data_IF_539399116043
#
_entry.id   IF_539399116043
#
_cell.length_a   1.000
_cell.length_b   1.000
_cell.length_c   1.000
_cell.angle_alpha   90.00
_cell.angle_beta   90.00
_cell.angle_gamma   90.00
#
_symmetry.space_group_name_H-M   'P 1'
#
loop_
_entity.id
_entity.type
_entity.pdbx_description
1 polymer ?
#
# COMPACT_ATOMS: atom_id res chain seq x y z
N UNK A 1 17.53 -27.04 -26.28
CA UNK A 1 18.05 -25.81 -26.59
C UNK A 1 16.63 -25.06 -26.39
N UNK A 2 16.88 -24.17 -25.26
CA UNK A 2 16.34 -23.14 -24.87
C UNK A 2 16.15 -22.24 -25.86
N UNK A 3 15.41 -21.41 -26.84
CA UNK A 3 15.41 -19.98 -27.35
C UNK A 3 14.57 -19.25 -26.49
N UNK A 4 14.98 -19.14 -24.89
CA UNK A 4 15.37 -18.02 -24.14
C UNK A 4 14.28 -16.12 -24.03
N UNK A 5 13.32 -16.34 -24.92
CA UNK A 5 12.17 -15.49 -24.20
C UNK A 5 10.49 -15.90 -23.97
N UNK A 6 10.56 -16.28 -22.74
CA UNK A 6 8.87 -16.60 -22.20
C UNK A 6 8.28 -15.36 -22.31
N UNK A 7 7.29 -15.06 -23.80
CA UNK A 7 6.36 -14.04 -23.38
C UNK A 7 4.95 -14.85 -24.59
N UNK A 8 4.04 -15.12 -23.24
CA UNK A 8 3.20 -15.96 -23.98
C UNK A 8 2.27 -14.52 -24.95
N UNK A 9 1.70 -15.11 -25.70
CA UNK A 9 0.56 -14.05 -26.56
C UNK A 9 -0.74 -14.17 -26.04
N UNK A 10 -1.27 -13.19 -25.08
CA UNK A 10 -2.21 -12.30 -25.39
C UNK A 10 -2.55 -10.89 -24.48
N UNK A 11 -2.20 -10.65 -26.03
CA UNK A 11 -2.77 -8.85 -25.63
C UNK A 11 -4.34 -8.54 -25.24
N UNK A 12 -4.63 -8.69 -23.99
CA UNK A 12 -5.61 -7.68 -23.88
C UNK A 12 -4.99 -6.68 -22.54
N UNK A 13 -4.48 -5.76 -22.86
CA UNK A 13 -5.13 -4.57 -22.00
C UNK A 13 -5.77 -3.85 -23.34
N UNK A 14 -6.47 -3.36 -22.41
CA UNK A 14 -6.60 -1.54 -21.45
C UNK A 14 -6.89 -1.36 -20.25
N UNK A 15 -5.86 -1.46 -19.39
CA UNK A 15 -6.11 -1.22 -17.77
C UNK A 15 -6.59 0.14 -18.16
N UNK A 16 -7.01 1.20 -18.83
CA UNK A 16 -6.93 2.59 -18.61
C UNK A 16 -8.62 3.03 -18.11
N UNK A 17 -8.12 3.28 -16.92
CA UNK A 17 -8.34 5.04 -16.44
C UNK A 17 -7.34 5.26 -15.80
N UNK A 18 -6.50 6.46 -16.51
CA UNK A 18 -5.70 7.26 -14.86
C UNK A 18 -6.57 7.39 -14.08
N UNK A 19 -6.07 6.80 -12.85
CA UNK A 19 -6.72 7.28 -11.44
C UNK A 19 -6.64 8.48 -11.17
N UNK A 20 -7.56 9.44 -11.30
CA UNK A 20 -8.10 10.45 -10.18
C UNK A 20 -8.31 9.71 -8.80
N UNK A 21 -7.28 9.69 -7.82
CA UNK A 21 -7.64 8.74 -6.85
C UNK A 21 -9.16 9.13 -6.58
N UNK A 22 -9.57 7.73 -6.23
CA UNK A 22 -11.07 7.61 -5.38
C UNK A 22 -10.86 8.70 -4.57
N UNK A 23 -12.34 8.90 -4.10
CA UNK A 23 -11.81 10.08 -3.04
C UNK A 23 -11.80 9.02 -1.72
N UNK A 24 -11.19 9.61 -0.71
CA UNK A 24 -10.36 9.17 0.34
C UNK A 24 -11.53 8.27 0.95
N UNK A 25 -11.10 6.83 1.51
CA UNK A 25 -12.19 6.34 2.55
C UNK A 25 -12.00 6.58 3.36
N UNK A 26 -13.13 6.96 3.92
CA UNK A 26 -13.55 7.82 5.46
C UNK A 26 -13.41 6.61 6.50
N UNK A 27 -13.04 7.32 7.53
CA UNK A 27 -13.15 6.32 8.88
C UNK A 27 -14.02 5.62 9.54
N UNK A 28 -15.13 6.20 9.09
CA UNK A 28 -15.81 5.80 9.38
C UNK A 28 -16.72 4.13 9.01
N UNK A 29 -16.46 4.16 7.34
CA UNK A 29 -16.40 3.23 6.32
C UNK A 29 -15.55 2.57 6.90
N UNK A 30 -14.24 2.74 7.29
CA UNK A 30 -13.28 1.86 7.80
C UNK A 30 -13.75 1.08 9.40
N UNK A 31 -13.81 2.07 9.89
CA UNK A 31 -14.33 1.03 10.81
C UNK A 31 -15.63 0.06 10.86
N UNK A 32 -16.79 0.48 9.93
CA UNK A 32 -17.88 -0.30 10.07
C UNK A 32 -17.50 -1.50 9.07
N UNK A 33 -16.46 -1.35 7.83
CA UNK A 33 -16.01 -2.58 7.19
C UNK A 33 -15.34 -3.24 8.45
N UNK A 34 -14.30 -2.94 9.42
CA UNK A 34 -13.44 -3.66 10.31
C UNK A 34 -14.61 -4.58 11.13
N UNK A 35 -15.40 -3.85 11.86
CA UNK A 35 -16.09 -4.58 12.61
C UNK A 35 -16.98 -5.56 11.96
N UNK A 36 -17.48 -5.29 10.80
CA UNK A 36 -17.77 -7.05 9.92
C UNK A 36 -16.54 -8.20 10.40
N UNK A 37 -15.36 -7.49 9.65
CA UNK A 37 -14.48 -8.79 9.27
C UNK A 37 -14.18 -8.95 10.45
N UNK A 38 -13.73 -8.21 11.65
CA UNK A 38 -13.71 -8.56 13.11
C UNK A 38 -14.94 -9.79 13.24
N UNK A 39 -15.91 -9.23 12.96
CA UNK A 39 -17.13 -10.44 13.36
C UNK A 39 -17.07 -11.52 13.46
N UNK A 40 -16.61 -11.79 11.66
CA UNK A 40 -16.49 -12.59 10.71
C UNK A 40 -15.01 -13.39 10.66
N UNK A 41 -14.42 -12.73 11.65
CA UNK A 41 -12.83 -13.56 11.28
C UNK A 41 -12.07 -13.72 10.00
N UNK A 42 -12.49 -12.85 9.09
CA UNK A 42 -11.85 -12.65 7.68
C UNK A 42 -12.30 -11.40 6.93
N UNK A 43 -11.19 -11.39 5.69
CA UNK A 43 -10.88 -10.18 5.42
C UNK A 43 -12.12 -9.80 4.03
N UNK A 44 -12.45 -11.02 3.25
CA UNK A 44 -13.44 -10.87 2.33
C UNK A 44 -14.22 -10.03 2.28
N UNK A 45 -14.89 -9.52 2.95
CA UNK A 45 -15.97 -8.44 3.33
C UNK A 45 -15.36 -7.43 2.80
N UNK A 46 -13.84 -6.95 3.14
CA UNK A 46 -13.33 -5.73 2.94
C UNK A 46 -12.80 -5.91 1.80
N UNK A 47 -11.74 -7.22 0.71
CA UNK A 47 -11.64 -7.32 -0.46
C UNK A 47 -13.50 -7.00 -1.37
N UNK A 48 -14.21 -7.45 -0.84
CA UNK A 48 -15.83 -7.23 -1.83
C UNK A 48 -15.74 -5.60 -1.82
N UNK A 49 -15.96 -5.13 -0.55
CA UNK A 49 -16.13 -3.89 -0.50
C UNK A 49 -15.24 -2.80 -1.61
N UNK A 50 -14.10 -2.76 -1.27
CA UNK A 50 -13.03 -2.44 -2.34
C UNK A 50 -13.56 -2.25 -3.55
N UNK A 51 -13.62 -3.69 -4.03
CA UNK A 51 -14.39 -3.53 -5.63
C UNK A 51 -15.40 -3.37 -5.72
N UNK A 52 -16.62 -3.28 -4.97
CA UNK A 52 -17.48 -2.48 -5.33
C UNK A 52 -17.34 -1.56 -5.41
N UNK A 53 -16.97 -0.47 -4.43
CA UNK A 53 -16.47 1.07 -4.69
C UNK A 53 -15.67 1.28 -6.03
N UNK A 54 -15.02 0.26 -6.69
CA UNK A 54 -14.42 0.77 -7.95
C UNK A 54 -15.15 -0.25 -9.17
N UNK A 55 -16.43 -0.07 -9.28
CA UNK A 55 -17.66 -0.87 -9.85
C UNK A 55 -16.93 -2.51 -10.25
N UNK A 56 -16.37 -3.37 -10.00
CA UNK A 56 -15.39 -4.15 -10.61
C UNK A 56 -16.20 -5.26 -9.37
N UNK A 57 -16.32 -6.58 -10.77
CA UNK A 57 -16.63 -7.72 -9.44
C UNK A 57 -14.96 -8.43 -8.52
N UNK A 58 -15.58 -8.61 -7.68
CA UNK A 58 -14.39 -9.26 -7.12
C UNK A 58 -13.73 -10.61 -7.72
N UNK A 59 -14.65 -11.16 -7.87
CA UNK A 59 -14.35 -12.26 -8.91
C UNK A 59 -13.26 -12.46 -10.22
N UNK A 60 -13.30 -11.10 -10.91
CA UNK A 60 -12.37 -10.66 -12.17
C UNK A 60 -10.97 -10.59 -11.49
N UNK A 61 -11.26 -10.18 -10.13
CA UNK A 61 -9.65 -9.20 -9.57
C UNK A 61 -9.05 -10.38 -8.99
N UNK A 62 -10.11 -11.47 -8.28
CA UNK A 62 -9.36 -12.77 -7.77
C UNK A 62 -8.63 -13.38 -8.96
N UNK A 63 -9.69 -13.83 -9.93
CA UNK A 63 -8.88 -14.52 -11.00
C UNK A 63 -7.73 -13.81 -11.84
N UNK A 64 -7.65 -12.46 -12.01
CA UNK A 64 -6.37 -11.86 -12.80
C UNK A 64 -5.01 -12.11 -11.47
N UNK A 65 -5.40 -12.31 -10.47
CA UNK A 65 -4.51 -12.85 -8.89
C UNK A 65 -3.99 -14.15 -9.25
N UNK A 66 -4.81 -14.84 -9.98
CA UNK A 66 -4.69 -16.48 -10.20
C UNK A 66 -5.27 -17.24 -9.15
N UNK A 67 -5.89 -16.66 -8.17
CA UNK A 67 -7.33 -17.70 -7.44
C UNK A 67 -8.72 -18.15 -8.81
N UNK A 68 -9.18 -19.31 -8.67
CA UNK A 68 -9.52 -20.14 -9.34
C UNK A 68 -11.04 -19.84 -8.50
N UNK A 69 -12.25 -19.89 -9.29
CA UNK A 69 -13.53 -19.36 -8.79
C UNK A 69 -13.74 -20.20 -7.15
N UNK A 70 -13.41 -21.47 -7.63
CA UNK A 70 -13.55 -22.32 -6.42
C UNK A 70 -12.86 -21.88 -5.23
N UNK A 71 -12.06 -21.41 -5.67
CA UNK A 71 -10.49 -20.75 -4.53
C UNK A 71 -11.23 -19.56 -3.70
N UNK A 72 -11.40 -18.80 -4.63
CA UNK A 72 -12.53 -17.29 -4.03
C UNK A 72 -13.44 -17.56 -3.57
N UNK A 73 -14.33 -18.71 -3.89
CA UNK A 73 -15.36 -19.13 -2.66
C UNK A 73 -15.09 -19.69 -1.53
N UNK A 74 -13.93 -20.27 -1.42
CA UNK A 74 -13.23 -20.72 0.00
C UNK A 74 -12.83 -20.11 0.84
N UNK A 75 -12.40 -18.56 0.48
CA UNK A 75 -11.62 -17.21 0.45
C UNK A 75 -13.04 -16.47 1.00
N UNK A 76 -14.02 -16.47 0.56
CA UNK A 76 -15.29 -15.95 0.93
C UNK A 76 -16.25 -16.34 2.21
N UNK A 77 -15.86 -18.27 1.67
CA UNK A 77 -16.59 -19.06 3.24
C UNK A 77 -15.61 -18.68 4.08
N UNK A 78 -14.71 -18.27 4.17
CA UNK A 78 -13.59 -18.23 5.40
C UNK A 78 -12.97 -19.85 5.60
N UNK A 79 -13.12 -20.50 4.71
CA UNK A 79 -12.34 -21.58 4.33
C UNK A 79 -11.02 -21.56 4.21
N UNK A 80 -10.46 -20.76 3.75
CA UNK A 80 -9.21 -20.44 3.18
C UNK A 80 -8.72 -18.57 3.56
N UNK A 81 -7.76 -18.67 3.72
CA UNK A 81 -6.91 -17.29 4.24
C UNK A 81 -6.44 -16.58 2.48
N UNK A 82 -6.98 -15.39 2.22
CA UNK A 82 -6.66 -14.53 1.17
C UNK A 82 -4.92 -14.40 1.72
N UNK A 83 -4.32 -14.33 0.38
CA UNK A 83 -2.58 -13.96 0.64
C UNK A 83 -2.32 -12.95 0.56
N UNK A 84 -1.49 -12.52 2.01
CA UNK A 84 -1.56 -10.90 2.15
C UNK A 84 -0.73 -10.90 1.42
N UNK A 85 0.12 -10.86 0.60
CA UNK A 85 0.92 -10.61 -0.44
C UNK A 85 0.25 -10.33 -1.45
N UNK A 86 -1.22 -10.06 -1.89
CA UNK A 86 -1.32 -9.96 -2.98
C UNK A 86 -2.60 -8.97 -2.72
N UNK A 87 -2.19 -8.43 -1.51
CA UNK A 87 -3.35 -7.11 -1.00
C UNK A 87 -3.05 -5.73 -1.99
N UNK A 88 -1.35 -5.66 -1.69
CA UNK A 88 -1.14 -4.37 -2.93
C UNK A 88 -1.68 -4.45 -4.25
N UNK A 89 -1.82 -5.47 -4.70
CA UNK A 89 -2.17 -5.69 -6.18
C UNK A 89 -3.86 -5.86 -6.27
N UNK A 90 -4.27 -5.83 -5.32
CA UNK A 90 -5.75 -5.62 -5.17
C UNK A 90 -6.07 -4.66 -4.96
N UNK A 91 -5.17 -3.41 -4.22
CA UNK A 91 -5.38 -2.06 -4.45
C UNK A 91 -5.11 -1.61 -5.36
N UNK A 92 -4.45 -1.80 -6.18
CA UNK A 92 -3.82 -1.38 -7.58
C UNK A 92 -4.93 -1.68 -8.44
N UNK A 93 -5.52 -2.93 -8.73
CA UNK A 93 -7.04 -3.24 -9.29
C UNK A 93 -8.09 -2.20 -8.93
N UNK A 94 -8.27 -2.29 -7.36
CA UNK A 94 -9.27 -1.62 -7.15
C UNK A 94 -9.29 0.37 -6.64
N UNK A 95 -7.84 0.49 -7.35
CA UNK A 95 -7.33 2.31 -7.24
C UNK A 95 -7.93 2.81 -5.53
N UNK A 96 -8.06 1.62 -4.55
CA UNK A 96 -8.29 2.55 -3.38
C UNK A 96 -7.38 1.40 -2.66
N UNK A 97 -7.38 2.04 -0.83
CA UNK A 97 -6.65 1.58 -0.14
C UNK A 97 -7.08 0.98 1.79
N UNK A 98 -8.88 0.63 0.51
CA UNK A 98 -9.90 0.31 1.89
C UNK A 98 -9.06 -0.77 2.37
N UNK A 99 -8.80 -1.91 1.59
CA UNK A 99 -8.58 -3.08 2.76
C UNK A 99 -6.92 -2.95 3.19
N UNK A 100 -5.73 -2.34 3.25
CA UNK A 100 -5.07 -1.59 3.87
C UNK A 100 -5.25 -0.83 4.85
N UNK A 101 -6.04 0.42 4.89
CA UNK A 101 -6.95 0.98 6.01
C UNK A 101 -7.30 -0.47 6.88
N UNK A 102 -8.24 -0.65 6.52
CA UNK A 102 -8.86 -2.25 7.44
C UNK A 102 -7.76 -2.69 8.13
N UNK A 103 -7.10 -3.28 7.51
CA UNK A 103 -5.90 -3.87 8.29
C UNK A 103 -5.66 -3.33 9.81
N UNK A 104 -5.11 -1.93 8.94
CA UNK A 104 -4.15 -1.10 9.73
C UNK A 104 -5.26 -0.86 11.02
N UNK A 105 -6.49 -0.42 10.64
CA UNK A 105 -7.05 -0.31 12.39
C UNK A 105 -7.83 -1.61 13.05
N UNK A 106 -7.56 -2.80 11.92
CA UNK A 106 -7.82 -3.96 13.29
C UNK A 106 -6.30 -4.06 13.53
N UNK A 107 -5.05 -3.63 13.35
CA UNK A 107 -3.75 -4.25 13.91
C UNK A 107 -3.45 -3.16 15.06
N UNK A 108 -4.29 -1.61 15.12
CA UNK A 108 -4.27 -0.77 15.63
C UNK A 108 -2.60 0.22 15.00
N UNK A 109 -2.93 -0.30 14.04
CA UNK A 109 -1.61 0.82 13.12
C UNK A 109 -1.90 1.42 12.67
N UNK A 110 -0.96 2.39 12.22
CA UNK A 110 -1.55 3.65 11.12
C UNK A 110 -1.09 3.36 9.79
N UNK A 111 -1.63 3.30 8.76
CA UNK A 111 -1.59 3.52 7.42
C UNK A 111 -1.04 4.46 7.01
N UNK A 112 0.63 4.34 6.93
CA UNK A 112 1.46 5.71 6.34
C UNK A 112 1.72 5.18 5.03
N UNK A 113 1.68 6.54 3.94
CA UNK A 113 2.35 6.25 2.80
C UNK A 113 3.40 5.77 2.91
N UNK A 114 4.29 4.67 2.10
CA UNK A 114 5.35 4.58 1.91
C UNK A 114 6.11 5.61 1.56
N UNK A 115 7.03 6.35 2.55
CA UNK A 115 8.62 7.49 1.58
C UNK A 115 9.07 7.05 0.67
N UNK A 116 8.68 7.40 -0.63
CA UNK A 116 9.22 7.44 -1.98
C UNK A 116 10.89 7.57 -1.56
N UNK A 117 12.18 6.64 -2.61
CA UNK A 117 13.19 6.51 -2.16
C UNK A 117 14.01 8.10 -2.13
N UNK A 118 13.23 8.97 -3.16
CA UNK A 118 13.69 10.32 -3.34
C UNK A 118 13.52 11.19 -2.16
N UNK A 119 12.15 11.01 -1.35
CA UNK A 119 11.99 11.56 0.23
C UNK A 119 12.46 11.09 1.04
N UNK A 120 12.89 9.98 0.78
CA UNK A 120 14.08 9.46 2.04
C UNK A 120 15.45 9.81 1.93
N UNK A 121 15.74 10.25 0.43
CA UNK A 121 17.01 11.07 0.20
C UNK A 121 17.37 12.31 0.34
N UNK A 122 16.22 12.98 0.31
CA UNK A 122 15.88 14.36 0.60
C UNK A 122 15.75 14.67 1.69
N UNK A 123 15.59 14.08 2.96
CA UNK A 123 15.27 13.89 4.47
C UNK A 123 16.95 13.62 5.36
N UNK A 124 17.58 12.58 4.51
CA UNK A 124 18.80 12.48 4.97
C UNK A 124 20.07 13.57 4.25
N UNK A 125 19.63 14.01 3.56
CA UNK A 125 20.24 15.15 2.96
C UNK A 125 19.97 16.65 3.69
N UNK A 126 19.01 16.49 4.42
CA UNK A 126 18.62 17.43 5.08
C UNK A 126 19.40 17.55 6.05
N UNK A 127 19.08 16.50 6.52
CA UNK A 127 19.70 15.93 8.50
C UNK A 127 21.09 15.94 8.42
N UNK A 128 21.73 15.75 7.39
CA UNK A 128 23.22 16.23 7.18
C UNK A 128 23.75 17.34 7.15
N UNK A 129 22.77 18.29 6.14
CA UNK A 129 23.06 19.60 6.07
C UNK A 129 23.04 20.30 7.53
N UNK A 130 22.17 19.87 8.42
CA UNK A 130 21.60 20.29 9.54
C UNK A 130 23.22 20.21 10.40
N UNK A 131 23.35 18.71 10.58
CA UNK A 131 24.55 18.00 11.47
C UNK A 131 26.16 18.72 10.96
N UNK A 132 25.65 18.87 9.48
CA UNK A 132 27.70 19.40 9.26
C UNK A 132 27.68 21.15 9.41
N UNK A 133 26.39 21.99 9.52
CA UNK A 133 25.55 23.47 9.95
C UNK A 133 26.13 23.21 11.53
N UNK A 134 25.97 22.61 12.19
CA UNK A 134 26.12 22.60 13.55
C UNK A 134 27.74 22.72 14.11
N UNK A 135 28.45 21.37 13.02
CA UNK A 135 29.58 21.46 13.98
C UNK A 135 30.26 22.61 12.99
N UNK A 136 29.72 23.46 12.26
CA UNK A 136 30.78 24.73 11.43
C UNK A 136 30.54 25.81 12.62
N UNK A 137 29.40 25.89 13.25
CA UNK A 137 29.16 26.77 14.08
C UNK A 137 29.92 26.67 15.11
N UNK A 138 29.82 25.48 15.57
CA UNK A 138 30.86 25.12 16.91
C UNK A 138 32.31 25.14 16.50
N UNK A 139 32.67 25.04 15.03
CA UNK A 139 34.45 25.45 14.90
C UNK A 139 34.21 26.69 15.18
N UNK A 140 33.50 27.30 14.64
CA UNK A 140 33.78 29.05 14.89
C UNK A 140 33.80 29.47 16.35
N UNK A 141 32.49 29.51 16.90
CA UNK A 141 32.57 29.45 18.05
C UNK A 141 33.97 28.84 18.64
N UNK A 142 34.49 28.15 18.51
CA UNK A 142 35.66 27.64 19.37
C UNK A 142 37.02 28.28 18.15
N UNK A 143 36.96 28.72 17.05
CA UNK A 143 38.16 29.45 16.26
C UNK A 143 37.86 31.26 17.09
N UNK A 144 36.81 31.84 17.06
CA UNK A 144 36.67 33.09 18.17
C UNK A 144 37.38 32.78 19.47
N UNK A 145 36.90 31.89 20.36
CA UNK A 145 37.67 31.31 21.76
C UNK A 145 39.10 31.55 21.76
N UNK A 146 39.48 31.19 20.51
CA UNK A 146 41.25 30.88 20.35
C UNK A 146 41.72 32.31 20.21
N UNK A 147 41.07 32.92 19.39
CA UNK A 147 41.32 33.99 18.24
C UNK A 147 41.20 35.62 19.01
N UNK A 148 40.53 35.30 20.15
CA UNK A 148 40.01 36.06 20.85
C UNK A 148 40.60 36.49 22.20
N UNK A 149 42.26 35.86 22.09
CA UNK A 149 43.22 35.98 22.94
C UNK A 149 44.26 36.20 22.43
#
# INVERSE_FOLDING_TARGET
>A
MFDDQGVLPNRVLPLVRPAGIQPSVSLDEVAEVAAVCLRQKRIAHALERAAHRADIDPAEIAESLGYSAQHWGQIKSGSKLFDPFLIPRWNEATSNTLVSRVIAFISKEECRPLQSELERRAIAAETEAIELRKKLEWSLEVLAKVNGK
#
